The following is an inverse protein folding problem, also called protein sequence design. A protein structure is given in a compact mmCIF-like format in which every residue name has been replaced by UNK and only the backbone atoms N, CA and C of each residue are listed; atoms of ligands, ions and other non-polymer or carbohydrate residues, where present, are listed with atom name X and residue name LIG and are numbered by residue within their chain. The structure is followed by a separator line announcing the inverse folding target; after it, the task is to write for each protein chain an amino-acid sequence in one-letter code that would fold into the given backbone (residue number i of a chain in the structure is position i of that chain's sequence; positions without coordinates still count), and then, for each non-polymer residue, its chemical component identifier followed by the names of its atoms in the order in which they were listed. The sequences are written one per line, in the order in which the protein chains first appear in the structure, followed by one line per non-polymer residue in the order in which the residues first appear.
data_IF_522136476001
#
_entry.id   IF_522136476001
#
_cell.length_a   1.000
_cell.length_b   1.000
_cell.length_c   1.000
_cell.angle_alpha   90.00
_cell.angle_beta   90.00
_cell.angle_gamma   90.00
#
_symmetry.space_group_name_H-M   'P 1'
#
loop_
_entity.id
_entity.type
_entity.pdbx_description
1 polymer ?
#
# COMPACT_ATOMS: atom_id res chain seq x y z
N UNK A 1 -4.82 1.19 13.14
CA UNK A 1 -3.28 0.57 11.90
C UNK A 1 -2.43 0.26 12.69
N UNK A 2 -1.59 -0.51 11.73
CA UNK A 2 0.09 -0.93 12.05
C UNK A 2 0.83 -0.09 11.48
N UNK A 3 1.55 0.84 12.44
CA UNK A 3 2.59 1.95 12.38
C UNK A 3 3.64 1.51 10.98
N UNK A 4 3.93 1.98 10.12
CA UNK A 4 5.06 1.60 9.19
C UNK A 4 6.31 2.82 9.42
N UNK A 5 7.24 2.00 10.01
CA UNK A 5 8.19 2.62 10.80
C UNK A 5 9.02 3.00 9.87
N UNK A 6 9.76 2.51 8.25
CA UNK A 6 10.41 2.80 7.63
C UNK A 6 10.18 3.72 6.30
N UNK A 7 10.76 5.19 6.74
CA UNK A 7 9.69 6.00 5.71
C UNK A 7 10.49 6.83 4.58
N UNK A 8 11.34 5.51 4.34
CA UNK A 8 11.44 5.34 2.52
C UNK A 8 10.54 6.30 1.43
N UNK A 9 9.56 5.84 1.41
CA UNK A 9 8.77 6.42 1.02
C UNK A 9 7.58 6.95 1.19
N UNK A 10 7.56 7.90 2.47
CA UNK A 10 6.38 8.43 2.99
C UNK A 10 5.61 7.55 3.31
N UNK A 11 5.13 6.56 3.57
CA UNK A 11 4.30 5.71 3.91
C UNK A 11 4.57 5.78 5.53
N UNK A 12 3.25 5.93 6.36
CA UNK A 12 2.68 6.27 7.71
C UNK A 12 2.28 5.31 8.51
N UNK A 13 1.32 4.58 7.88
CA UNK A 13 0.60 3.08 8.63
C UNK A 13 0.14 2.73 7.34
N UNK A 14 -0.28 1.18 7.92
CA UNK A 14 -1.38 0.30 7.04
C UNK A 14 -1.88 -0.86 7.82
N UNK A 15 -2.68 -0.65 7.27
CA UNK A 15 -3.37 -2.55 7.20
C UNK A 15 -4.48 -3.04 6.39
N UNK A 16 -4.13 -4.58 6.58
CA UNK A 16 -4.64 -5.33 5.32
C UNK A 16 -5.78 -6.38 6.10
N UNK A 17 -6.56 -6.88 4.79
CA UNK A 17 -7.72 -7.95 4.93
C UNK A 17 -7.12 -8.95 4.15
N UNK A 18 -8.00 -10.11 3.60
CA UNK A 18 -7.85 -10.64 2.86
C UNK A 18 -6.78 -10.47 1.19
N UNK A 19 -8.31 -9.76 0.73
CA UNK A 19 -7.66 -9.07 -0.36
C UNK A 19 -7.79 -7.55 -0.67
N UNK A 20 -7.66 -6.57 0.28
CA UNK A 20 -7.06 -5.34 0.80
C UNK A 20 -5.88 -5.03 1.19
N UNK A 21 -5.50 -3.70 1.19
CA UNK A 21 -4.36 -3.47 1.65
C UNK A 21 -5.05 -1.47 1.99
N UNK A 22 -5.07 -0.69 2.53
CA UNK A 22 -4.92 0.52 2.69
C UNK A 22 -3.60 1.18 3.83
N UNK A 23 -3.10 1.95 3.01
CA UNK A 23 -1.99 2.95 3.10
C UNK A 23 -1.94 4.08 3.19
N UNK A 24 -1.83 4.36 4.69
CA UNK A 24 -1.47 5.56 4.26
C UNK A 24 -0.32 6.76 4.10
N UNK A 25 -0.06 7.46 3.30
CA UNK A 25 1.00 8.34 3.01
C UNK A 25 0.51 9.51 3.78
N UNK A 26 2.40 10.09 4.31
CA UNK A 26 2.17 11.33 4.66
C UNK A 26 2.08 12.44 4.36
N UNK A 27 1.71 12.31 3.04
CA UNK A 27 1.70 13.96 2.58
C UNK A 27 0.48 13.17 1.18
N UNK A 28 -0.13 12.16 0.97
CA UNK A 28 -0.89 11.69 0.01
C UNK A 28 -2.37 11.36 0.78
N UNK A 29 -2.35 10.81 2.25
CA UNK A 29 -3.93 10.53 2.28
C UNK A 29 -3.77 9.41 2.63
N UNK A 30 -4.96 8.72 2.48
CA UNK A 30 -5.11 7.22 2.85
C UNK A 30 -5.80 6.98 1.81
N UNK A 31 -5.28 5.44 1.35
CA UNK A 31 -5.41 4.88 -0.03
C UNK A 31 -5.77 3.51 0.40
N UNK A 32 -7.12 2.75 -0.45
CA UNK A 32 -7.37 1.08 -0.21
C UNK A 32 -7.13 0.97 -1.85
N UNK A 33 -6.57 -0.22 -1.55
CA UNK A 33 -5.85 -1.09 -2.76
C UNK A 33 -6.74 -2.67 -2.45
N UNK A 34 -7.49 -3.16 -3.52
CA UNK A 34 -8.26 -4.24 -2.92
C UNK A 34 -8.50 -4.73 -4.68
N UNK A 35 -8.32 -6.23 -4.30
CA UNK A 35 -8.74 -7.08 -5.59
C UNK A 35 -10.18 -7.24 -6.06
N UNK A 36 -10.89 -7.09 -7.11
CA UNK A 36 -9.51 -7.55 -8.35
C UNK A 36 -9.36 -6.08 -9.03
N UNK A 37 -9.84 -5.25 -8.74
CA UNK A 37 -9.03 -3.77 -9.28
C UNK A 37 -7.41 -3.36 -9.12
N UNK A 38 -7.13 -4.09 -8.02
CA UNK A 38 -5.55 -4.43 -8.22
C UNK A 38 -5.07 -5.55 -8.10
N UNK A 39 -4.62 -6.11 -8.65
CA UNK A 39 -4.49 -7.69 -9.07
C UNK A 39 -3.84 -8.45 -7.87
N UNK A 40 -4.18 -9.15 -6.89
CA UNK A 40 -3.93 -10.33 -5.60
C UNK A 40 -2.72 -10.65 -5.55
N UNK A 41 -1.72 -10.89 -6.31
CA UNK A 41 -0.75 -10.84 -6.26
C UNK A 41 0.41 -9.99 -5.73
N UNK A 42 -0.66 -8.58 -6.30
CA UNK A 42 0.28 -7.15 -6.04
C UNK A 42 -0.29 -7.25 -4.09
N UNK A 43 -1.31 -7.29 -3.95
CA UNK A 43 -2.02 -6.81 -2.77
C UNK A 43 -1.18 -8.00 -1.61
N UNK A 44 -0.86 -9.51 -2.08
CA UNK A 44 0.21 -10.20 -1.42
C UNK A 44 1.60 -9.47 -1.03
N UNK A 45 2.00 -9.65 -2.24
CA UNK A 45 3.56 -8.71 -2.32
C UNK A 45 3.36 -7.50 -1.38
N UNK A 46 2.46 -6.56 -1.34
CA UNK A 46 2.39 -5.58 -0.39
C UNK A 46 1.92 -5.49 0.79
N UNK A 47 1.65 -6.51 1.30
CA UNK A 47 1.35 -7.06 2.41
C UNK A 47 2.72 -7.73 3.33
N UNK A 48 3.27 -8.31 2.42
CA UNK A 48 4.51 -9.30 2.62
C UNK A 48 5.67 -7.52 3.22
N UNK A 49 5.90 -6.62 2.14
CA UNK A 49 6.45 -5.54 2.50
C UNK A 49 6.08 -4.66 3.39
N UNK A 50 4.88 -4.86 3.26
CA UNK A 50 4.47 -3.58 4.70
C UNK A 50 4.97 -4.43 6.06
N UNK A 51 4.58 -5.81 6.28
CA UNK A 51 5.20 -6.12 7.52
C UNK A 51 6.64 -6.84 7.84
N UNK A 52 7.81 -6.37 6.60
CA UNK A 52 8.87 -6.55 6.51
C UNK A 52 9.43 -4.98 6.71
N UNK A 53 8.45 -4.28 6.82
CA UNK A 53 8.82 -2.75 7.31
C UNK A 53 9.90 -1.85 5.89
N UNK A 54 9.54 -2.54 4.81
CA UNK A 54 10.41 -1.85 3.94
C UNK A 54 10.08 -2.29 2.25
N UNK A 55 10.01 -1.42 1.59
CA UNK A 55 10.43 -1.40 0.01
C UNK A 55 8.58 -1.19 -0.41
N UNK A 56 7.43 -0.56 0.79
CA UNK A 56 6.46 -1.29 0.56
C UNK A 56 6.02 0.48 -0.48
N UNK A 57 6.64 1.46 -0.32
CA UNK A 57 6.13 2.82 -1.15
C UNK A 57 7.48 2.80 -2.63
N UNK A 58 8.31 2.70 -2.48
CA UNK A 58 9.25 1.84 -3.56
C UNK A 58 7.89 1.24 -4.90
N UNK A 59 7.86 0.00 -4.02
CA UNK A 59 7.06 -1.13 -4.75
C UNK A 59 5.71 -0.24 -5.04
N UNK A 60 4.97 0.47 -4.75
CA UNK A 60 3.96 1.09 -5.05
C UNK A 60 4.16 2.29 -6.26
N UNK A 61 5.09 2.94 -5.61
CA UNK A 61 5.39 3.59 -7.05
C UNK A 61 6.08 3.15 -8.30
N UNK A 62 6.73 1.92 -8.06
CA UNK A 62 7.52 0.87 -9.63
C UNK A 62 6.14 0.62 -10.22
N UNK A 63 5.13 0.07 -9.59
CA UNK A 63 4.35 -0.09 -10.11
C UNK A 63 2.88 0.83 -10.13
N UNK A 64 3.28 1.89 -10.47
CA UNK A 64 2.51 2.57 -10.45
C UNK A 64 1.05 2.87 -11.22
N UNK A 65 0.89 1.94 -12.76
CA UNK A 65 -0.07 1.85 -13.21
C UNK A 65 -0.75 0.47 -13.12
N UNK A 66 -0.33 -0.15 -12.08
CA UNK A 66 -1.24 -1.85 -11.69
C UNK A 66 -1.28 -1.37 -10.58
N UNK A 67 -0.79 -0.69 -9.44
CA UNK A 67 -1.18 -0.69 -8.24
C UNK A 67 -1.34 1.12 -8.20
N UNK A 68 -1.14 2.01 -7.78
CA UNK A 68 -1.02 3.13 -7.34
C UNK A 68 -2.48 3.37 -7.95
N UNK A 69 -2.82 3.84 -9.45
CA UNK A 69 -3.62 4.44 -9.97
C UNK A 69 -4.81 3.45 -9.97
N UNK A 70 -5.38 2.61 -9.19
CA UNK A 70 -6.04 1.82 -9.22
C UNK A 70 -6.53 1.66 -8.05
N UNK A 71 -5.58 2.43 -6.67
CA UNK A 71 -5.89 2.64 -5.21
C UNK A 71 -7.27 3.41 -5.57
N UNK A 72 -8.24 3.80 -4.20
CA UNK A 72 -8.68 4.46 -4.13
C UNK A 72 -8.80 5.31 -2.94
N UNK A 73 -8.61 6.51 -3.04
CA UNK A 73 -8.47 7.64 -2.11
C UNK A 73 -9.44 7.78 -1.40
N UNK A 74 -9.03 7.29 0.60
CA UNK A 74 -10.56 7.02 0.99
C UNK A 74 -10.27 8.29 1.96
N UNK A 75 -9.25 9.31 2.00
CA UNK A 75 -8.99 10.52 3.01
C UNK A 75 -8.21 11.15 2.73
#
# INVERSE_FOLDING_TARGET
MKPYINSDSGVVEYEYGDDWINVRFKRGGLYEYKSPTVAMNHIETMKQLADSQDGLGTYINKNRSEVHSRGVKLS
#
